data_IF_467408936915
#
_entry.id   IF_467408936915
#
_cell.length_a   1.000
_cell.length_b   1.000
_cell.length_c   1.000
_cell.angle_alpha   90.00
_cell.angle_beta   90.00
_cell.angle_gamma   90.00
#
_symmetry.space_group_name_H-M   'P 1'
#
loop_
_entity.id
_entity.type
_entity.pdbx_description
1 polymer ?
#
# COMPACT_ATOMS: atom_id res chain seq x y z
N UNK A 1 -23.51 -7.39 8.54
CA UNK A 1 -22.58 -6.31 9.53
C UNK A 1 -21.73 -5.35 8.62
N UNK A 2 -21.85 -4.01 8.33
CA UNK A 2 -21.11 -2.94 7.63
C UNK A 2 -19.46 -3.37 7.83
N UNK A 3 -19.36 -3.31 9.08
CA UNK A 3 -17.68 -3.67 9.26
C UNK A 3 -17.21 -4.90 8.85
N UNK A 4 -17.55 -5.74 8.50
CA UNK A 4 -17.26 -7.55 7.94
C UNK A 4 -17.59 -7.51 6.53
N UNK A 5 -18.11 -6.71 5.60
CA UNK A 5 -18.69 -6.57 4.14
C UNK A 5 -16.94 -6.39 3.44
N UNK A 6 -17.46 -7.70 2.59
CA UNK A 6 -16.20 -8.12 1.73
C UNK A 6 -14.86 -9.03 2.11
N UNK A 7 -14.75 -8.64 3.77
CA UNK A 7 -13.87 -9.22 4.90
C UNK A 7 -13.12 -10.70 4.19
N UNK A 8 -14.09 -11.61 4.44
CA UNK A 8 -14.25 -12.66 3.35
C UNK A 8 -13.63 -12.90 2.16
N UNK A 9 -13.68 -12.23 1.02
CA UNK A 9 -12.91 -11.90 -0.23
C UNK A 9 -11.65 -11.42 0.22
N UNK A 10 -11.24 -10.37 1.39
CA UNK A 10 -9.97 -10.37 1.62
C UNK A 10 -9.00 -11.11 2.38
N UNK A 11 -9.43 -12.03 3.01
CA UNK A 11 -8.99 -12.74 3.57
C UNK A 11 -8.72 -14.27 2.81
N UNK A 12 -9.81 -14.74 1.97
CA UNK A 12 -9.37 -15.43 0.82
C UNK A 12 -8.03 -15.22 -0.10
N UNK A 13 -8.29 -13.82 -0.82
CA UNK A 13 -7.46 -13.23 -1.33
C UNK A 13 -6.09 -13.41 -0.26
N UNK A 14 -5.76 -12.85 0.70
CA UNK A 14 -4.54 -12.94 1.34
C UNK A 14 -4.66 -14.54 1.44
N UNK A 15 -4.69 -15.02 1.64
CA UNK A 15 -4.73 -16.46 1.90
C UNK A 15 -3.88 -16.96 0.64
N UNK A 16 -4.54 -17.08 -0.25
CA UNK A 16 -3.98 -17.21 -1.95
C UNK A 16 -2.57 -16.51 -2.13
N UNK A 17 -2.53 -15.18 -1.95
CA UNK A 17 -1.05 -14.77 -2.32
C UNK A 17 -0.33 -14.93 -0.81
N UNK A 18 -0.85 -15.55 -0.01
CA UNK A 18 0.57 -15.60 0.96
C UNK A 18 1.00 -17.67 0.39
N UNK A 19 -0.07 -17.91 0.31
CA UNK A 19 0.53 -19.60 -0.26
C UNK A 19 1.11 -19.23 -1.39
N UNK A 20 0.89 -18.43 -2.85
CA UNK A 20 1.91 -18.16 -3.80
C UNK A 20 3.28 -17.53 -3.45
N UNK A 21 3.17 -16.84 -2.56
CA UNK A 21 4.07 -16.42 -1.92
C UNK A 21 5.56 -17.18 -1.57
N UNK A 22 4.63 -18.00 -0.83
CA UNK A 22 5.31 -18.93 -0.54
C UNK A 22 6.22 -19.88 -1.24
N UNK A 23 5.23 -20.81 -2.03
CA UNK A 23 6.09 -21.09 -3.20
C UNK A 23 6.88 -20.83 -3.88
N UNK A 24 6.70 -19.19 -4.60
CA UNK A 24 7.24 -18.73 -5.04
C UNK A 24 9.12 -18.25 -4.61
N UNK A 25 8.79 -18.36 -2.98
CA UNK A 25 10.39 -18.28 -2.32
C UNK A 25 10.75 -19.58 -2.40
N UNK A 26 10.74 -20.67 -2.59
CA UNK A 26 11.22 -21.84 -2.77
C UNK A 26 12.28 -21.70 -3.65
N UNK A 27 11.88 -20.88 -4.68
CA UNK A 27 12.87 -20.71 -6.37
C UNK A 27 14.33 -20.73 -5.54
N UNK A 28 14.77 -20.98 -6.76
CA UNK A 28 16.62 -21.02 -6.35
C UNK A 28 17.43 -19.31 -5.77
N UNK A 29 17.89 -19.34 -4.67
CA UNK A 29 18.18 -17.27 -4.71
C UNK A 29 17.83 -16.74 -4.33
N UNK A 30 16.32 -17.00 -3.72
CA UNK A 30 14.94 -15.83 -3.63
C UNK A 30 16.12 -15.93 -2.07
N UNK A 31 15.23 -16.70 -1.16
CA UNK A 31 16.04 -16.71 0.32
C UNK A 31 17.45 -16.65 0.61
N UNK A 32 18.30 -16.74 -0.26
CA UNK A 32 19.40 -16.79 -0.01
C UNK A 32 20.07 -15.46 0.26
N UNK A 33 20.89 -15.44 1.61
CA UNK A 33 21.70 -14.16 1.56
C UNK A 33 21.31 -13.87 3.70
N UNK A 34 22.04 -12.71 3.72
CA UNK A 34 21.77 -12.64 5.01
C UNK A 34 22.10 -11.12 5.23
N UNK A 35 21.51 -10.30 6.27
CA UNK A 35 22.20 -8.92 6.48
C UNK A 35 21.79 -8.62 8.36
N UNK A 36 22.60 -8.27 8.70
CA UNK A 36 22.92 -7.64 9.67
C UNK A 36 22.83 -8.88 11.01
N UNK A 37 23.75 -10.46 10.18
CA UNK A 37 23.23 -11.42 10.87
C UNK A 37 21.79 -12.19 11.38
N UNK A 38 20.94 -11.46 10.33
CA UNK A 38 19.84 -12.41 9.94
C UNK A 38 19.86 -12.38 8.75
N UNK A 39 19.04 -13.56 8.28
CA UNK A 39 18.92 -14.76 7.05
C UNK A 39 17.69 -13.75 6.17
N UNK A 40 17.91 -14.11 5.18
CA UNK A 40 17.32 -13.55 3.70
C UNK A 40 15.52 -14.12 4.19
N UNK A 41 15.31 -15.07 4.53
CA UNK A 41 13.94 -15.41 5.15
C UNK A 41 13.19 -15.38 6.28
N UNK A 42 14.29 -13.96 7.14
CA UNK A 42 13.36 -13.35 8.25
C UNK A 42 12.96 -11.84 7.37
N UNK A 43 13.94 -11.12 6.94
CA UNK A 43 13.82 -10.23 5.72
C UNK A 43 12.84 -10.20 5.07
N UNK A 44 12.25 -11.20 4.32
CA UNK A 44 11.57 -11.07 3.38
C UNK A 44 10.16 -11.58 4.00
N UNK A 45 10.05 -11.97 4.90
CA UNK A 45 8.53 -12.73 6.33
C UNK A 45 8.45 -11.15 6.34
N UNK A 46 9.13 -10.64 7.15
CA UNK A 46 9.21 -8.86 7.55
C UNK A 46 8.61 -8.09 6.43
N UNK A 47 8.73 -8.30 5.50
CA UNK A 47 8.96 -7.26 4.36
C UNK A 47 6.98 -8.01 3.78
N UNK A 48 6.65 -8.90 4.24
CA UNK A 48 5.15 -9.69 3.60
C UNK A 48 4.54 -9.26 4.86
N UNK A 49 4.80 -9.43 6.01
CA UNK A 49 3.86 -8.77 6.97
C UNK A 49 3.87 -7.49 7.27
N UNK A 50 4.44 -6.63 7.05
CA UNK A 50 4.19 -5.25 7.47
C UNK A 50 3.38 -4.70 6.40
N UNK A 51 2.99 -4.90 4.51
CA UNK A 51 1.54 -4.69 4.11
C UNK A 51 0.51 -5.36 4.75
N UNK A 52 0.45 -6.58 5.37
CA UNK A 52 -0.52 -7.26 5.94
C UNK A 52 -0.98 -6.14 7.19
N UNK A 53 -0.25 -5.99 8.07
CA UNK A 53 -0.48 -5.45 9.33
C UNK A 53 -1.00 -4.12 9.11
N UNK A 54 -0.31 -3.58 7.90
CA UNK A 54 -0.92 -2.60 7.89
C UNK A 54 -2.65 -2.27 6.94
N UNK A 55 -3.31 -3.12 6.35
CA UNK A 55 -3.77 -3.00 5.26
C UNK A 55 -5.02 -3.78 6.85
N UNK A 56 -4.55 -4.77 7.73
CA UNK A 56 -5.82 -4.79 8.27
C UNK A 56 -5.91 -3.73 9.95
N UNK A 57 -4.70 -2.95 9.84
CA UNK A 57 -4.72 -1.61 10.86
C UNK A 57 -6.19 -0.80 10.20
N UNK A 58 -5.86 -0.60 8.73
CA UNK A 58 -6.88 0.55 8.00
C UNK A 58 -7.78 -0.35 7.79
N UNK A 59 -8.30 -1.13 7.50
CA UNK A 59 -9.36 -1.58 7.26
C UNK A 59 -10.42 -1.75 8.88
N UNK A 60 -9.88 -2.46 9.79
CA UNK A 60 -10.32 -1.99 11.42
C UNK A 60 -10.79 -0.21 11.55
N UNK A 61 -9.58 0.70 11.66
CA UNK A 61 -9.51 1.66 11.74
C UNK A 61 -10.32 2.76 10.99
N UNK A 62 -10.72 2.26 9.71
CA UNK A 62 -11.38 3.18 8.79
C UNK A 62 -13.04 2.28 8.98
N UNK A 63 -13.65 1.40 9.13
CA UNK A 63 -14.69 0.44 9.31
C UNK A 63 -15.38 0.95 10.49
N UNK A 64 -14.55 1.20 11.78
CA UNK A 64 -14.82 1.30 12.85
C UNK A 64 -15.06 2.82 13.02
N UNK A 65 -14.19 3.15 12.54
CA UNK A 65 -14.50 5.04 12.54
C UNK A 65 -16.03 5.75 11.55
N UNK A 66 -15.83 4.76 10.19
CA UNK A 66 -17.25 5.25 9.47
C UNK A 66 -18.32 4.99 9.83
N UNK A 67 -18.12 3.86 10.83
CA UNK A 67 -19.97 3.24 10.77
C UNK A 67 -19.77 3.75 12.72
N UNK A 68 -18.89 3.65 13.24
CA UNK A 68 -19.48 3.66 14.79
C UNK A 68 -18.82 4.88 15.77
N UNK A 69 -17.78 5.87 14.73
CA UNK A 69 -16.80 7.03 15.35
C UNK A 69 -16.10 6.43 16.64
N UNK A 70 -15.93 5.20 16.60
CA UNK A 70 -14.90 4.71 17.95
C UNK A 70 -13.36 5.50 18.61
N UNK A 71 -13.32 6.12 16.93
CA UNK A 71 -11.25 7.47 17.62
C UNK A 71 -12.01 8.39 17.87
N UNK A 72 -13.10 8.57 16.92
CA UNK A 72 -13.20 10.06 17.54
C UNK A 72 -13.89 9.60 18.87
N UNK A 73 -14.89 8.98 19.39
CA UNK A 73 -15.44 8.59 20.52
C UNK A 73 -14.06 8.33 21.40
N UNK A 74 -13.20 7.91 20.98
CA UNK A 74 -12.00 7.95 21.94
C UNK A 74 -10.80 8.78 22.27
N UNK A 75 -11.04 9.78 21.55
CA UNK A 75 -9.82 10.77 21.30
C UNK A 75 -10.74 11.66 20.78
N UNK A 76 -11.29 12.14 20.21
CA UNK A 76 -11.79 13.84 20.12
C UNK A 76 -11.29 13.82 18.55
N UNK A 77 -10.49 15.40 18.83
CA UNK A 77 -10.04 15.79 17.49
C UNK A 77 -8.52 15.47 16.78
N UNK A 78 -8.00 14.75 18.35
CA UNK A 78 -7.00 14.15 18.08
C UNK A 78 -6.97 12.93 17.82
N UNK A 79 -7.89 12.26 17.48
CA UNK A 79 -8.46 10.60 16.56
C UNK A 79 -7.58 10.32 15.44
N UNK A 80 -7.94 11.30 14.47
CA UNK A 80 -7.06 11.49 13.56
C UNK A 80 -5.82 11.17 13.21
N UNK A 81 -4.86 12.46 14.19
CA UNK A 81 -3.36 12.45 14.18
C UNK A 81 -3.19 11.13 14.52
N UNK A 82 -3.83 10.45 15.69
CA UNK A 82 -3.27 9.17 16.26
C UNK A 82 -3.42 8.21 15.29
N UNK A 83 -4.13 7.80 14.75
CA UNK A 83 -4.40 7.18 14.02
C UNK A 83 -3.35 7.73 12.27
N UNK A 84 -2.94 8.80 12.10
CA UNK A 84 -2.05 8.76 11.17
C UNK A 84 -0.76 8.86 11.46
N UNK A 85 -0.15 8.93 12.66
CA UNK A 85 0.73 8.24 13.25
C UNK A 85 1.48 6.83 13.37
N UNK A 86 0.58 5.98 13.02
CA UNK A 86 0.32 4.93 13.39
C UNK A 86 0.39 4.02 12.06
N UNK A 87 -0.44 4.48 10.74
CA UNK A 87 -1.06 4.49 9.50
C UNK A 87 0.73 4.73 8.67
N UNK A 88 1.31 6.13 9.08
CA UNK A 88 2.65 6.28 8.47
C UNK A 88 3.72 5.72 8.82
N UNK A 89 3.77 5.39 9.85
CA UNK A 89 5.17 4.53 10.54
C UNK A 89 4.89 3.06 9.62
N UNK A 90 3.57 2.45 9.28
CA UNK A 90 3.43 1.54 8.51
C UNK A 90 3.43 1.38 7.57
N UNK A 91 3.47 2.76 6.73
CA UNK A 91 3.55 2.78 5.10
C UNK A 91 4.77 3.35 5.05
N UNK A 92 5.66 3.63 5.95
CA UNK A 92 7.24 3.84 5.65
C UNK A 92 7.85 2.64 5.93
N UNK A 93 7.46 2.20 6.82
CA UNK A 93 8.23 0.50 7.26
C UNK A 93 7.87 -0.36 6.34
N UNK A 94 7.45 -0.33 5.16
CA UNK A 94 7.25 -1.06 3.71
C UNK A 94 8.74 -0.55 2.95
N UNK A 95 8.52 0.60 2.61
CA UNK A 95 10.14 0.32 1.70
C UNK A 95 11.63 0.09 2.24
N UNK A 96 11.23 0.99 4.08
CA UNK A 96 12.30 0.37 4.33
C UNK A 96 12.74 -1.21 4.82
N UNK A 97 12.02 -1.93 4.94
CA UNK A 97 12.53 -3.76 4.88
C UNK A 97 12.22 -4.02 3.47
N UNK A 98 11.64 -3.64 2.37
CA UNK A 98 12.32 -4.30 1.46
C UNK A 98 13.58 -3.52 0.91
N UNK A 99 14.04 -2.52 1.44
CA UNK A 99 14.97 -1.80 0.92
C UNK A 99 16.37 -2.92 1.89
N UNK A 100 15.82 -3.63 3.05
CA UNK A 100 16.80 -4.60 3.84
C UNK A 100 17.06 -5.87 2.99
N UNK A 101 15.68 -6.07 2.64
CA UNK A 101 15.34 -7.54 2.46
C UNK A 101 16.59 -7.57 1.10
N UNK A 102 16.51 -6.23 0.17
CA UNK A 102 16.84 -6.20 -1.13
C UNK A 102 18.23 -6.58 -0.96
N UNK A 103 18.80 -5.57 0.09
CA UNK A 103 20.58 -5.89 0.43
C UNK A 103 21.06 -6.70 1.27
N UNK A 104 19.99 -7.42 2.23
CA UNK A 104 20.57 -9.35 2.26
C UNK A 104 20.57 -9.80 1.13
N UNK A 105 19.78 -9.93 -0.16
CA UNK A 105 19.41 -10.40 -1.19
C UNK A 105 20.47 -10.46 -2.23
N UNK A 106 21.07 -9.27 -2.36
CA UNK A 106 21.61 -8.20 -3.35
C UNK A 106 22.00 -9.13 -4.60
N UNK A 107 22.67 -9.02 -5.57
CA UNK A 107 23.20 -9.82 -6.86
C UNK A 107 22.66 -11.43 -7.04
N UNK A 108 21.49 -11.63 -6.37
CA UNK A 108 20.67 -12.89 -6.57
C UNK A 108 20.11 -12.84 -7.83
N UNK A 109 19.49 -11.99 -8.77
CA UNK A 109 19.08 -12.14 -9.67
C UNK A 109 20.16 -11.56 -10.67
N UNK A 110 20.04 -12.52 -11.82
CA UNK A 110 21.74 -12.74 -12.70
C UNK A 110 21.34 -12.23 -14.03
N UNK A 111 20.69 -10.46 -14.22
CA UNK A 111 20.71 -10.06 -14.80
C UNK A 111 21.27 -8.60 -15.35
N UNK A 112 21.84 -8.05 -16.56
CA UNK A 112 22.83 -7.03 -16.54
C UNK A 112 21.83 -6.03 -15.84
N UNK A 113 23.19 -5.27 -14.48
CA UNK A 113 22.62 -4.24 -14.14
C UNK A 113 22.00 -3.05 -14.85
N UNK A 114 22.73 -2.39 -15.70
CA UNK A 114 22.65 -1.37 -16.49
C UNK A 114 20.57 -1.87 -17.28
N UNK A 115 20.53 -2.93 -17.23
CA UNK A 115 18.87 -3.09 -17.63
C UNK A 115 17.99 -3.07 -16.93
N UNK A 116 18.53 -3.24 -15.57
CA UNK A 116 17.88 -2.91 -14.20
C UNK A 116 17.74 -1.49 -14.08
N UNK A 117 18.73 -0.48 -13.85
CA UNK A 117 18.93 0.25 -13.43
C UNK A 117 17.99 1.60 -14.37
N UNK A 118 17.68 1.12 -15.87
CA UNK A 118 17.00 1.78 -16.80
C UNK A 118 15.81 1.48 -16.49
N UNK A 119 14.81 0.18 -16.23
CA UNK A 119 13.95 -0.41 -15.56
C UNK A 119 13.52 1.03 -13.89
N UNK A 120 14.50 0.99 -13.61
CA UNK A 120 14.27 1.79 -12.15
C UNK A 120 13.85 2.99 -12.58
N UNK A 121 14.69 3.75 -13.19
CA UNK A 121 14.57 4.84 -13.89
C UNK A 121 13.28 5.68 -14.38
N UNK A 122 12.78 4.73 -15.40
CA UNK A 122 11.16 4.17 -15.91
C UNK A 122 10.36 4.24 -14.90
N UNK A 123 10.50 3.59 -13.79
CA UNK A 123 9.16 3.16 -12.97
C UNK A 123 9.45 4.61 -12.25
N UNK A 124 10.84 5.42 -11.67
CA UNK A 124 10.65 6.60 -10.75
C UNK A 124 10.18 7.26 -11.54
N UNK A 125 9.67 7.72 -12.73
CA UNK A 125 9.24 9.01 -13.17
C UNK A 125 7.81 9.22 -12.76
N UNK A 126 6.83 8.23 -13.10
CA UNK A 126 5.18 8.43 -12.60
C UNK A 126 4.83 8.40 -11.01
N UNK A 127 5.94 7.79 -10.26
CA UNK A 127 6.28 7.82 -8.84
C UNK A 127 6.47 9.33 -8.22
N UNK A 128 7.28 10.04 -8.48
CA UNK A 128 7.94 11.17 -8.29
C UNK A 128 6.41 12.32 -8.66
N UNK A 129 6.13 11.82 -10.08
CA UNK A 129 4.94 12.78 -10.52
C UNK A 129 3.90 12.77 -9.34
N UNK A 130 3.45 11.79 -9.47
CA UNK A 130 2.36 11.23 -8.05
C UNK A 130 2.59 11.89 -7.00
N UNK A 131 3.84 11.61 -6.52
CA UNK A 131 4.18 12.17 -4.89
C UNK A 131 4.09 14.05 -5.36
N UNK A 132 4.39 14.58 -6.21
CA UNK A 132 4.27 16.06 -6.37
C UNK A 132 2.87 16.33 -6.82
N UNK A 133 1.74 15.36 -7.31
CA UNK A 133 0.57 15.33 -7.55
C UNK A 133 -0.29 15.61 -5.99
N UNK A 134 0.24 14.70 -5.14
CA UNK A 134 -0.41 14.37 -4.05
C UNK A 134 -0.23 15.51 -3.23
N UNK A 135 1.05 15.96 -2.77
CA UNK A 135 1.20 17.35 -2.50
C UNK A 135 0.62 18.21 -2.76
N UNK A 136 0.56 18.22 -4.20
CA UNK A 136 -0.20 19.91 -4.62
C UNK A 136 -1.47 19.86 -5.05
N UNK A 137 -1.99 18.62 -5.53
CA UNK A 137 -3.50 19.15 -5.81
C UNK A 137 -4.38 18.41 -4.69
N UNK A 138 -3.85 16.82 -4.33
CA UNK A 138 -4.73 15.87 -3.41
C UNK A 138 -5.16 16.18 -1.70
N UNK A 139 -4.22 16.89 -1.49
CA UNK A 139 -3.70 17.03 -0.28
C UNK A 139 -2.94 15.34 0.79
N UNK A 140 -1.98 15.49 1.83
CA UNK A 140 -1.99 14.36 2.66
C UNK A 140 -3.05 14.01 3.79
N UNK A 141 -3.85 14.63 3.72
CA UNK A 141 -5.55 14.72 4.62
C UNK A 141 -6.34 13.35 4.41
N UNK A 142 -6.13 13.92 2.63
CA UNK A 142 -6.81 12.54 1.96
C UNK A 142 -6.73 11.71 1.55
N UNK A 143 -5.10 12.09 1.54
CA UNK A 143 -4.62 10.81 0.79
C UNK A 143 -4.28 9.74 2.40
N UNK A 144 -4.35 10.32 3.60
CA UNK A 144 -4.70 9.19 4.38
C UNK A 144 -6.08 9.03 5.40
N UNK A 145 -6.89 9.57 4.68
CA UNK A 145 -8.08 8.65 4.47
C UNK A 145 -9.50 9.70 5.45
N UNK A 146 -8.70 11.04 6.00
CA UNK A 146 -9.38 12.03 6.43
C UNK A 146 -11.27 11.73 6.52
N UNK A 147 -11.79 11.53 4.90
CA UNK A 147 -12.83 11.43 4.91
C UNK A 147 -13.44 10.10 5.32
N UNK A 148 -13.00 9.73 6.24
CA UNK A 148 -13.43 8.66 7.17
C UNK A 148 -14.10 9.29 8.71
N UNK A 149 -13.00 10.20 8.94
CA UNK A 149 -13.35 11.18 10.23
C UNK A 149 -14.39 12.12 10.14
N UNK A 150 -14.08 12.88 8.79
CA UNK A 150 -14.81 14.46 8.60
C UNK A 150 -15.90 13.78 7.61
N UNK A 151 -17.30 14.59 8.00
CA UNK A 151 -18.04 14.44 7.46
C UNK A 151 -17.59 16.30 6.52
N UNK A 152 -17.35 17.38 6.69
CA UNK A 152 -16.78 18.44 5.87
C UNK A 152 -15.98 17.84 4.66
N UNK A 153 -14.80 16.76 4.92
CA UNK A 153 -14.11 16.23 3.66
C UNK A 153 -15.14 15.11 2.74
N UNK A 154 -16.03 14.47 3.13
CA UNK A 154 -17.45 13.80 2.58
C UNK A 154 -17.52 14.29 1.30
N UNK A 155 -18.15 16.06 1.87
CA UNK A 155 -18.67 17.33 1.24
C UNK A 155 -18.10 17.44 -0.78
N UNK A 156 -16.68 17.27 -0.02
CA UNK A 156 -15.60 17.24 -1.40
C UNK A 156 -15.17 16.78 -2.75
N UNK A 157 -15.28 17.36 -4.00
CA UNK A 157 -15.10 16.86 -5.17
C UNK A 157 -14.41 16.11 -5.13
N UNK A 158 -14.10 14.91 -6.18
CA UNK A 158 -12.69 13.90 -6.28
C UNK A 158 -11.85 15.25 -6.81
N UNK A 159 -10.67 15.20 -6.53
CA UNK A 159 -9.58 15.47 -7.35
C UNK A 159 -9.11 15.26 -9.08
N UNK A 160 -9.44 15.89 -9.63
CA UNK A 160 -9.12 15.65 -11.17
C UNK A 160 -7.99 16.61 -12.21
N UNK A 161 -6.80 16.99 -11.45
CA UNK A 161 -5.74 17.49 -11.78
C UNK A 161 -4.20 16.59 -11.49
N UNK A 162 -3.46 17.24 -12.33
CA UNK A 162 -2.48 16.35 -12.26
C UNK A 162 -2.72 15.27 -13.00
N UNK A 163 -1.66 13.53 -12.37
CA UNK A 163 -2.06 12.38 -12.47
C UNK A 163 -3.27 11.91 -12.30
N UNK A 164 -4.13 12.90 -11.63
CA UNK A 164 -5.18 11.94 -11.25
C UNK A 164 -6.26 12.41 -12.39
N UNK A 165 -6.02 13.52 -13.04
CA UNK A 165 -6.71 13.66 -14.48
C UNK A 165 -6.53 12.47 -15.39
N UNK A 166 -5.77 11.86 -15.47
CA UNK A 166 -5.72 10.88 -16.54
C UNK A 166 -5.80 9.26 -15.63
N UNK A 167 -5.75 9.05 -14.76
CA UNK A 167 -5.63 7.42 -14.22
C UNK A 167 -6.42 7.51 -12.91
N UNK A 168 -7.37 7.17 -13.01
CA UNK A 168 -8.36 7.22 -11.28
C UNK A 168 -7.63 5.79 -10.66
N UNK A 169 -7.65 6.41 -8.98
CA UNK A 169 -6.83 5.36 -8.16
C UNK A 169 -5.22 5.15 -8.27
N UNK A 170 -4.46 6.70 -8.99
CA UNK A 170 -3.17 6.94 -9.43
C UNK A 170 -2.59 6.68 -8.09
N UNK A 171 -2.48 6.65 -6.69
CA UNK A 171 -1.90 6.06 -5.98
C UNK A 171 -1.80 4.76 -6.36
N UNK A 172 -2.86 3.53 -6.30
CA UNK A 172 -2.82 2.89 -6.33
C UNK A 172 -2.05 1.44 -7.26
N UNK A 173 -1.71 2.42 -8.58
CA UNK A 173 -1.25 2.14 -9.99
C UNK A 173 0.49 2.80 -9.64
N UNK A 174 0.47 3.87 -9.32
CA UNK A 174 1.68 4.01 -9.69
C UNK A 174 2.57 4.65 -8.07
N UNK A 175 1.94 4.39 -6.64
CA UNK A 175 2.14 4.51 -5.64
C UNK A 175 3.31 3.65 -4.84
N UNK A 176 3.09 2.53 -5.15
CA UNK A 176 4.01 0.95 -5.00
C UNK A 176 4.82 0.56 -6.13
N UNK A 177 5.07 1.62 -7.26
CA UNK A 177 6.11 1.65 -8.15
C UNK A 177 7.51 1.71 -7.03
N UNK A 178 7.36 2.56 -6.03
CA UNK A 178 8.48 2.78 -5.56
C UNK A 178 9.07 1.53 -4.65
N UNK A 179 8.33 0.70 -4.63
CA UNK A 179 9.00 -0.67 -3.15
C UNK A 179 9.58 -1.71 -4.29
N UNK A 180 9.29 -1.32 -5.94
CA UNK A 180 10.33 -2.11 -6.89
C UNK A 180 11.53 -1.77 -6.90
N UNK A 181 12.00 -0.26 -6.71
CA UNK A 181 13.25 0.18 -7.10
C UNK A 181 14.64 -0.15 -6.00
N UNK A 182 14.11 -0.79 -5.11
CA UNK A 182 15.45 -1.70 -4.23
C UNK A 182 15.93 -2.69 -4.76
N UNK A 183 14.68 -3.61 -5.25
CA UNK A 183 14.99 -5.16 -6.00
C UNK A 183 15.45 -4.79 -7.09
N UNK A 184 14.89 -4.10 -8.22
CA UNK A 184 16.30 -3.72 -9.40
C UNK A 184 17.30 -3.14 -8.85
N UNK A 185 17.67 -2.12 -8.47
CA UNK A 185 18.91 -1.20 -8.21
C UNK A 185 19.92 -2.51 -7.63
N UNK A 186 19.34 -3.01 -6.91
CA UNK A 186 20.50 -4.27 -5.70
C UNK A 186 20.04 -5.74 -7.31
N UNK A 187 19.41 -6.18 -7.91
CA UNK A 187 19.25 -7.19 -8.62
C UNK A 187 18.98 -8.20 -7.23
N UNK A 188 17.81 -8.26 -6.92
CA UNK A 188 17.42 -8.87 -5.63
C UNK A 188 16.10 -9.25 -6.19
N UNK A 189 16.25 -10.61 -6.13
CA UNK A 189 14.91 -11.63 -6.51
C UNK A 189 14.01 -11.46 -5.21
N UNK A 190 14.26 -11.53 -4.33
CA UNK A 190 13.66 -11.37 -3.05
C UNK A 190 12.67 -10.16 -2.97
N UNK A 191 13.12 -9.10 -3.15
CA UNK A 191 13.16 -7.74 -3.21
C UNK A 191 11.77 -7.30 -4.05
N UNK A 192 12.05 -8.04 -5.21
CA UNK A 192 11.18 -8.48 -6.39
C UNK A 192 9.74 -8.93 -5.97
N UNK A 193 10.13 -10.43 -5.66
CA UNK A 193 8.58 -10.85 -5.44
C UNK A 193 8.15 -10.30 -4.05
N UNK A 194 8.65 -9.64 -3.55
CA UNK A 194 7.91 -8.89 -1.73
C UNK A 194 7.29 -7.71 -2.65
N UNK A 195 7.56 -7.00 -3.45
CA UNK A 195 7.24 -5.82 -4.21
C UNK A 195 6.05 -6.43 -4.82
N UNK A 196 6.25 -6.97 -5.63
CA UNK A 196 5.13 -7.67 -6.56
C UNK A 196 3.83 -8.23 -5.31
N UNK A 197 4.18 -8.92 -4.31
CA UNK A 197 2.83 -9.27 -3.25
C UNK A 197 2.48 -7.93 -3.29
N UNK A 198 3.34 -6.63 -2.78
CA UNK A 198 2.68 -5.59 -1.83
C UNK A 198 1.75 -4.88 -3.35
N UNK A 199 2.26 -5.29 -4.30
CA UNK A 199 1.43 -4.17 -5.49
C UNK A 199 0.25 -4.80 -5.76
N UNK A 200 -0.17 -6.32 -5.67
CA UNK A 200 -1.28 -7.34 -6.19
C UNK A 200 -2.37 -7.09 -5.07
N UNK A 201 -1.56 -7.08 -3.64
CA UNK A 201 -2.41 -6.86 -2.12
C UNK A 201 -2.64 -5.82 -2.09
N UNK A 202 -2.44 -4.97 -2.56
CA UNK A 202 -3.20 -3.41 -2.37
C UNK A 202 -4.56 -3.17 -3.35
N UNK A 203 -4.50 -3.91 -4.64
CA UNK A 203 -5.87 -4.00 -4.76
C UNK A 203 -6.64 -4.92 -4.00
N UNK A 204 -6.40 -5.88 -3.69
CA UNK A 204 -7.35 -6.50 -2.83
C UNK A 204 -7.74 -5.61 -1.40
N UNK A 205 -7.22 -4.98 -0.89
CA UNK A 205 -7.27 -3.64 0.34
C UNK A 205 -8.52 -3.21 -0.99
N UNK A 206 -8.30 -2.45 -2.05
CA UNK A 206 -9.35 -1.44 -2.56
C UNK A 206 -10.35 -1.65 -3.01
N UNK A 207 -10.69 -3.01 -3.77
CA UNK A 207 -11.69 -4.01 -3.60
C UNK A 207 -12.44 -4.47 -2.49
N UNK A 208 -12.57 -4.48 -1.34
CA UNK A 208 -12.89 -5.02 -0.26
C UNK A 208 -13.20 -4.08 0.62
N UNK A 209 -11.63 -2.91 0.73
CA UNK A 209 -12.00 -1.79 1.91
C UNK A 209 -12.65 -0.64 1.40
N UNK A 210 -11.60 -0.04 0.68
CA UNK A 210 -11.95 1.15 0.20
C UNK A 210 -13.13 1.98 -1.16
N UNK A 211 -13.34 0.47 -1.64
CA UNK A 211 -14.11 0.77 -2.84
C UNK A 211 -15.71 0.59 -2.32
N UNK A 212 -15.75 -0.43 -1.57
CA UNK A 212 -17.01 -0.24 -0.73
C UNK A 212 -17.08 1.09 0.37
N UNK A 213 -15.96 1.75 1.14
CA UNK A 213 -15.98 2.72 1.89
C UNK A 213 -16.61 4.51 1.21
N UNK A 214 -15.60 3.81 0.17
CA UNK A 214 -15.96 4.92 -1.23
C UNK A 214 -17.70 5.01 -1.55
N UNK A 215 -18.18 4.09 -1.91
CA UNK A 215 -19.52 4.04 -2.01
C UNK A 215 -20.83 4.17 -1.25
N UNK A 216 -20.22 3.71 0.13
CA UNK A 216 -20.89 4.55 0.99
C UNK A 216 -20.87 5.96 1.60
N UNK A 217 -19.55 6.82 1.42
CA UNK A 217 -19.09 8.03 1.36
C UNK A 217 -19.95 8.92 0.09
N UNK A 218 -20.13 8.37 -0.77
CA UNK A 218 -19.84 9.51 -2.13
C UNK A 218 -21.03 8.78 -3.00
N UNK A 219 -21.85 7.64 -3.33
CA UNK A 219 -22.47 6.73 -3.96
C UNK A 219 -23.66 7.60 -4.10
N UNK A 220 -24.48 8.34 -2.65
CA UNK A 220 -25.92 8.83 -3.22
C UNK A 220 -25.69 10.19 -3.45
N UNK A 221 -24.16 10.38 -4.11
CA UNK A 221 -24.29 11.81 -5.00
C UNK A 221 -24.07 11.62 -6.38
N UNK A 222 -23.82 10.39 -6.74
CA UNK A 222 -23.78 9.93 -8.38
C UNK A 222 -25.25 9.51 -9.14
N UNK A 223 -26.27 9.23 -7.76
CA UNK A 223 -27.55 9.45 -8.16
C UNK A 223 -28.57 10.37 -8.53
N UNK A 224 -27.63 11.81 -7.39
CA UNK A 224 -28.43 12.91 -7.48
C UNK A 224 -28.24 13.87 -8.54
N UNK A 225 -27.48 13.50 -9.67
CA UNK A 225 -27.21 14.36 -10.37
C UNK A 225 -27.68 13.82 -11.95
N UNK A 226 -29.14 13.76 -11.82
CA UNK A 226 -30.32 13.75 -12.79
C UNK A 226 -31.08 14.79 -12.72
#
# INVERSE_FOLDING_TARGET
MKFFERQMEHLVSLIVLVFGVYWASRAEGVLSGSLYGLDTAFWFWLAITIPIAHQVFVWITWRAELHYLTITHAFGDRGFIYYSVIFMLLLIARPITIAFLASSNQGSLQTDPRVLNIIALVLLIPVLYLLYCVVKYFSMERALGIDHFDVDYRGKPLVRKGIFKYVNNSMYVFGLLILWLPGLLLASKAALLAALFGHIYIWVHYFTVELPDMRYIYGSKADGSS
#
